data_IF_227990519028
#
_entry.id   IF_227990519028
#
_cell.length_a   1.000
_cell.length_b   1.000
_cell.length_c   1.000
_cell.angle_alpha   90.00
_cell.angle_beta   90.00
_cell.angle_gamma   90.00
#
_symmetry.space_group_name_H-M   'P 1'
#
loop_
_entity.id
_entity.type
_entity.pdbx_description
1 polymer ?
#
# COMPACT_ATOMS: atom_id res chain seq x y z
N UNK A 1 -3.14 8.11 -1.18
CA UNK A 1 -3.44 8.11 0.16
C UNK A 1 -2.63 8.29 1.35
N UNK A 2 -3.08 9.45 2.14
CA UNK A 2 -2.05 9.75 3.48
C UNK A 2 -2.77 9.82 4.62
N UNK A 3 -2.48 8.67 5.23
CA UNK A 3 -2.86 8.14 6.72
C UNK A 3 -1.55 8.31 8.03
N UNK A 4 -2.28 8.48 8.71
CA UNK A 4 -1.87 8.67 10.18
C UNK A 4 -1.22 7.20 10.90
N UNK A 5 -0.37 6.30 11.02
CA UNK A 5 0.69 5.35 11.46
C UNK A 5 0.63 5.69 12.93
N UNK A 6 0.24 6.59 13.85
CA UNK A 6 0.25 6.61 15.33
C UNK A 6 1.34 6.53 15.79
N UNK A 7 2.77 5.97 15.31
CA UNK A 7 4.04 5.99 15.71
C UNK A 7 4.90 6.67 15.03
N UNK A 8 5.52 7.08 15.66
CA UNK A 8 6.93 7.94 15.45
C UNK A 8 8.20 7.19 14.68
N UNK A 9 8.41 7.19 13.41
CA UNK A 9 9.42 6.14 12.86
C UNK A 9 11.23 7.32 13.09
N UNK A 10 12.13 6.41 13.48
CA UNK A 10 13.28 7.32 13.45
C UNK A 10 13.73 7.23 11.59
N UNK A 11 13.68 6.34 10.73
CA UNK A 11 14.07 6.38 9.38
C UNK A 11 12.69 6.18 8.43
N UNK A 12 12.76 6.97 7.20
CA UNK A 12 11.60 6.56 6.37
C UNK A 12 12.14 5.02 5.89
N UNK A 13 10.78 4.26 5.21
CA UNK A 13 10.83 2.92 5.22
C UNK A 13 9.91 3.02 4.19
N UNK A 14 10.33 2.72 2.59
CA UNK A 14 9.99 2.43 1.18
C UNK A 14 9.56 1.35 0.96
N UNK A 15 8.20 0.68 0.52
CA UNK A 15 7.98 -0.38 -0.07
C UNK A 15 7.01 -0.19 -0.97
N UNK A 16 8.45 -1.00 -2.44
CA UNK A 16 7.64 -0.55 -3.73
C UNK A 16 7.25 -1.70 -4.37
N UNK A 17 5.78 -1.75 -4.40
CA UNK A 17 5.53 -2.90 -5.44
C UNK A 17 6.73 -3.50 -6.61
N UNK A 18 7.06 -4.36 -6.42
CA UNK A 18 7.84 -5.17 -7.61
C UNK A 18 6.54 -5.68 -9.01
N UNK A 19 6.64 -4.47 -10.33
CA UNK A 19 5.79 -5.68 -11.23
C UNK A 19 6.25 -6.79 -11.46
N UNK A 20 5.54 -7.07 -12.60
CA UNK A 20 5.36 -8.47 -13.35
C UNK A 20 6.65 -8.82 -14.45
N UNK A 21 6.77 -7.92 -14.86
CA UNK A 21 7.51 -7.59 -15.85
C UNK A 21 9.28 -7.15 -15.71
N UNK A 22 9.77 -6.95 -14.08
CA UNK A 22 11.08 -6.55 -14.62
C UNK A 22 12.03 -7.43 -14.69
N UNK A 23 12.69 -7.07 -15.76
CA UNK A 23 14.30 -7.61 -16.85
C UNK A 23 14.99 -7.39 -15.84
N UNK A 24 15.06 -6.46 -14.58
CA UNK A 24 15.84 -6.39 -13.91
C UNK A 24 15.11 -6.03 -11.96
N UNK A 25 15.90 -7.33 -11.22
CA UNK A 25 15.16 -7.31 -10.02
C UNK A 25 15.91 -6.41 -9.26
N UNK A 26 15.50 -5.24 -9.02
CA UNK A 26 15.90 -3.97 -8.32
C UNK A 26 16.04 -4.57 -6.67
N UNK A 27 17.60 -4.00 -6.14
CA UNK A 27 18.06 -4.42 -5.15
C UNK A 27 17.38 -3.90 -4.18
N UNK A 28 17.19 -4.63 -2.74
CA UNK A 28 16.56 -4.39 -1.52
C UNK A 28 17.76 -3.75 -0.43
N UNK A 29 17.66 -2.68 0.16
CA UNK A 29 18.41 -2.55 1.12
C UNK A 29 18.03 -3.94 2.42
N UNK A 30 17.39 -4.22 2.33
CA UNK A 30 16.95 -5.31 3.31
C UNK A 30 16.13 -6.45 2.38
N UNK A 31 16.67 -7.67 3.00
CA UNK A 31 15.29 -9.02 3.43
C UNK A 31 14.26 -9.34 4.16
N UNK A 32 13.60 -9.91 4.32
CA UNK A 32 13.16 -10.31 5.51
C UNK A 32 12.77 -11.64 5.24
N UNK A 33 12.35 -13.00 6.31
CA UNK A 33 12.50 -13.86 6.21
C UNK A 33 10.90 -14.27 5.51
N UNK A 34 10.19 -13.48 4.84
CA UNK A 34 9.18 -13.91 4.14
C UNK A 34 9.23 -13.73 2.62
N UNK A 35 9.58 -15.04 2.28
CA UNK A 35 10.44 -15.04 0.70
C UNK A 35 9.30 -14.43 -0.14
N UNK A 36 7.89 -14.69 0.11
CA UNK A 36 6.72 -14.12 -0.82
C UNK A 36 6.94 -12.72 -0.76
N UNK A 37 7.01 -12.30 0.36
CA UNK A 37 6.66 -10.95 0.73
C UNK A 37 7.85 -9.74 0.11
N UNK A 38 9.56 -10.67 -0.13
CA UNK A 38 10.52 -9.93 -0.74
C UNK A 38 10.13 -10.13 -1.80
N UNK A 39 9.49 -11.52 -2.31
CA UNK A 39 9.10 -11.05 -3.95
C UNK A 39 8.05 -9.79 -4.70
N UNK A 40 6.98 -9.94 -3.76
CA UNK A 40 6.20 -8.56 -3.87
C UNK A 40 6.42 -7.18 -3.49
N UNK A 41 7.91 -6.77 -2.97
CA UNK A 41 8.23 -5.60 -2.91
C UNK A 41 9.60 -5.46 -2.73
N UNK A 42 10.11 -3.96 -3.23
CA UNK A 42 11.31 -3.98 -2.77
C UNK A 42 11.36 -3.19 -1.78
N UNK A 43 12.15 -3.42 -0.83
CA UNK A 43 12.34 -2.81 0.32
C UNK A 43 13.66 -1.71 0.91
N UNK A 44 13.30 -0.42 1.10
CA UNK A 44 14.45 0.77 1.06
C UNK A 44 14.24 1.23 2.14
N UNK A 45 15.02 1.44 2.92
CA UNK A 45 15.28 1.98 3.95
C UNK A 45 16.89 2.67 4.54
N UNK A 46 17.28 3.74 5.42
CA UNK A 46 18.45 4.00 5.56
C UNK A 46 18.89 2.90 6.98
N UNK A 47 18.03 2.84 7.69
CA UNK A 47 17.87 1.88 9.05
C UNK A 47 17.10 0.33 9.10
N UNK A 48 17.72 -0.38 9.15
CA UNK A 48 17.15 -1.82 9.26
C UNK A 48 16.14 -2.30 10.43
N UNK A 49 16.73 -1.54 11.73
CA UNK A 49 16.00 -1.39 12.61
C UNK A 49 14.56 -0.91 12.35
N UNK A 50 14.07 0.21 11.95
CA UNK A 50 12.87 0.91 11.43
C UNK A 50 12.41 -0.36 10.63
N UNK A 51 13.21 -0.97 9.75
CA UNK A 51 12.36 -2.45 8.91
C UNK A 51 11.58 -3.27 9.70
N UNK A 52 12.24 -3.71 10.63
CA UNK A 52 12.22 -4.70 11.16
C UNK A 52 10.88 -4.44 12.58
N UNK A 53 10.59 -3.25 12.93
CA UNK A 53 10.00 -2.31 14.01
C UNK A 53 8.45 -2.35 12.64
N UNK A 54 7.97 -1.80 11.53
CA UNK A 54 7.22 -1.96 11.16
C UNK A 54 6.87 -3.26 10.45
N UNK A 55 7.73 -3.63 9.77
CA UNK A 55 7.56 -5.56 9.27
C UNK A 55 7.55 -6.44 10.09
N UNK A 56 6.80 -6.33 11.25
CA UNK A 56 6.56 -7.62 11.88
C UNK A 56 5.44 -8.84 10.66
N UNK A 57 5.66 -10.06 11.38
CA UNK A 57 4.90 -10.54 10.55
C UNK A 57 3.35 -10.83 9.97
N UNK A 58 2.63 -10.48 10.99
CA UNK A 58 1.42 -9.97 10.58
C UNK A 58 0.69 -8.67 9.78
N UNK A 59 1.75 -7.85 10.08
CA UNK A 59 2.07 -6.34 9.51
C UNK A 59 2.26 -6.86 7.64
N UNK A 60 3.10 -7.29 7.86
CA UNK A 60 3.52 -7.76 6.26
C UNK A 60 1.64 -8.78 5.62
N UNK A 61 1.43 -9.55 6.32
CA UNK A 61 0.20 -9.81 5.53
C UNK A 61 -0.80 -8.84 5.13
N UNK A 62 -0.96 -8.12 6.35
CA UNK A 62 -2.06 -6.81 5.61
C UNK A 62 -1.55 -6.26 5.17
N UNK A 63 -0.33 -5.79 4.82
CA UNK A 63 0.32 -4.82 3.49
C UNK A 63 -0.01 -5.74 2.33
N UNK A 64 0.61 -7.52 2.31
CA UNK A 64 0.03 -8.31 1.12
C UNK A 64 -1.55 -8.47 0.92
N UNK A 65 -2.89 -8.44 1.55
CA UNK A 65 -3.93 -8.29 1.52
C UNK A 65 -4.33 -6.84 0.93
N UNK A 66 -3.63 -5.69 1.17
CA UNK A 66 -3.83 -4.60 1.09
C UNK A 66 -4.20 -4.18 -0.32
N UNK A 67 -2.97 -4.92 -0.52
CA UNK A 67 -2.61 -4.84 -2.60
C UNK A 67 -3.46 -5.69 -3.50
N UNK A 68 -3.95 -7.09 -2.43
CA UNK A 68 -5.06 -7.86 -3.35
C UNK A 68 -6.23 -7.58 -3.43
N UNK A 69 -6.95 -6.47 -1.95
CA UNK A 69 -8.18 -6.04 -1.95
C UNK A 69 -8.43 -4.47 -3.30
N UNK A 70 -6.59 -4.08 -3.30
CA UNK A 70 -6.52 -3.08 -4.46
C UNK A 70 -6.91 -3.45 -5.91
N UNK A 71 -6.85 -4.97 -5.99
CA UNK A 71 -6.09 -5.77 -7.16
C UNK A 71 -5.18 -4.90 -8.18
N UNK A 72 -4.33 -4.11 -7.26
CA UNK A 72 -3.22 -3.54 -8.34
C UNK A 72 -2.19 -3.47 -7.59
N UNK A 73 -0.75 -3.06 -8.35
CA UNK A 73 0.37 -3.00 -7.35
C UNK A 73 0.27 -1.58 -6.04
N UNK A 74 0.23 -2.30 -5.37
CA UNK A 74 -0.02 -1.11 -4.20
C UNK A 74 1.85 -0.70 -3.38
N UNK A 75 1.81 0.29 -3.50
CA UNK A 75 3.49 0.64 -2.92
C UNK A 75 2.77 1.56 -1.29
N UNK A 76 3.73 1.53 -0.70
CA UNK A 76 3.59 2.35 1.00
C UNK A 76 4.76 2.91 0.99
N UNK A 77 4.94 3.92 1.95
CA UNK A 77 5.80 4.93 2.79
C UNK A 77 5.57 5.14 3.77
N UNK A 78 6.35 4.51 4.93
CA UNK A 78 6.27 4.85 5.87
C UNK A 78 7.18 5.79 6.44
N UNK A 79 7.23 7.24 6.82
CA UNK A 79 7.95 8.26 7.34
C UNK A 79 7.00 9.06 8.42
N UNK A 80 7.87 9.50 9.39
CA UNK A 80 8.04 10.08 10.59
C UNK A 80 6.54 9.71 11.62
N UNK A 81 5.55 9.82 11.14
CA UNK A 81 3.86 9.29 11.87
C UNK A 81 3.22 9.04 10.80
N UNK A 82 3.19 9.33 9.54
CA UNK A 82 2.66 8.65 8.21
C UNK A 82 2.75 7.70 7.51
N UNK A 83 2.11 6.98 6.68
CA UNK A 83 2.06 6.16 6.34
C UNK A 83 1.29 6.62 4.91
N UNK A 84 1.94 6.42 3.46
CA UNK A 84 1.44 7.12 2.46
C UNK A 84 1.62 5.86 1.18
N UNK A 85 0.04 5.88 0.41
CA UNK A 85 -0.46 4.93 0.11
C UNK A 85 -0.22 5.22 -1.24
N UNK A 86 0.10 4.18 -2.13
CA UNK A 86 0.18 4.61 -3.69
C UNK A 86 -0.55 3.41 -4.14
N UNK A 87 -1.62 3.59 -4.91
CA UNK A 87 -2.33 2.03 -5.70
C UNK A 87 -1.98 2.76 -7.34
N UNK A 88 -1.62 1.61 -7.90
CA UNK A 88 -1.22 1.42 -9.46
C UNK A 88 -2.86 0.97 -9.83
N UNK A 89 -3.71 1.41 -10.24
CA UNK A 89 -4.97 1.01 -10.77
C UNK A 89 -4.98 1.01 -12.06
N UNK A 90 -4.30 1.86 -12.74
CA UNK A 90 -4.16 2.05 -14.20
C UNK A 90 -5.56 2.72 -14.36
N UNK A 91 -6.30 3.23 -13.20
CA UNK A 91 -7.64 3.99 -13.86
C UNK A 91 -7.34 5.43 -12.98
N UNK A 92 -7.84 6.77 -13.79
CA UNK A 92 -7.89 7.67 -13.18
C UNK A 92 -8.79 7.57 -11.93
N UNK A 93 -8.81 7.37 -11.00
CA UNK A 93 -9.56 7.15 -9.65
C UNK A 93 -9.52 8.31 -8.77
N UNK A 94 -10.82 8.58 -8.19
CA UNK A 94 -11.63 9.86 -7.98
C UNK A 94 -11.75 11.25 -9.18
N UNK A 95 -11.41 10.79 -10.24
CA UNK A 95 -11.56 12.15 -11.23
C UNK A 95 -12.52 11.91 -12.23
N UNK A 96 -13.62 12.80 -12.92
CA UNK A 96 -14.55 13.08 -13.73
C UNK A 96 -13.68 13.40 -14.96
N UNK A 97 -13.99 12.30 -15.54
CA UNK A 97 -13.53 12.66 -17.10
C UNK A 97 -15.02 13.46 -17.62
N UNK A 98 -15.08 13.96 -18.97
CA UNK A 98 -16.16 14.47 -19.60
C UNK A 98 -17.70 13.75 -19.43
N UNK A 99 -18.42 13.99 -18.65
CA UNK A 99 -19.97 13.66 -18.28
C UNK A 99 -20.75 13.39 -18.80
N UNK A 100 -21.05 12.52 -19.34
CA UNK A 100 -22.45 12.14 -20.36
C UNK A 100 -23.42 11.89 -18.96
N UNK A 101 -24.77 12.48 -19.51
CA UNK A 101 -25.77 12.36 -18.65
C UNK A 101 -26.88 10.77 -18.09
N UNK A 102 -25.69 10.21 -19.46
CA UNK A 102 -26.98 8.63 -19.42
C UNK A 102 -25.54 8.13 -18.60
N UNK A 103 -24.34 8.40 -18.02
CA UNK A 103 -23.14 7.71 -17.57
C UNK A 103 -23.39 8.01 -15.91
N UNK A 104 -24.52 8.61 -15.55
CA UNK A 104 -24.25 9.44 -13.68
C UNK A 104 -24.31 8.23 -12.76
N UNK A 105 -25.09 7.29 -13.34
CA UNK A 105 -25.16 6.35 -12.38
C UNK A 105 -23.59 5.43 -12.23
N UNK A 106 -23.38 5.19 -13.35
CA UNK A 106 -21.81 4.44 -13.51
C UNK A 106 -20.56 5.24 -13.41
N UNK A 107 -20.91 6.39 -12.70
CA UNK A 107 -19.98 7.02 -12.27
C UNK A 107 -20.16 7.21 -11.09
N UNK A 108 -21.33 7.17 -10.11
CA UNK A 108 -21.77 6.99 -9.12
C UNK A 108 -21.23 5.69 -8.15
N UNK A 109 -21.42 4.63 -9.13
CA UNK A 109 -20.90 3.05 -8.54
C UNK A 109 -19.34 3.16 -8.81
N UNK A 110 -18.71 3.74 -10.15
CA UNK A 110 -17.29 3.28 -10.36
C UNK A 110 -16.70 4.49 -8.58
N UNK A 111 -17.35 5.73 -8.32
CA UNK A 111 -16.41 6.43 -6.89
C UNK A 111 -17.00 5.36 -5.97
N UNK A 112 -18.16 4.96 -5.86
CA UNK A 112 -18.63 3.88 -4.73
C UNK A 112 -17.54 2.70 -4.43
N UNK A 113 -17.23 2.04 -5.23
CA UNK A 113 -16.52 1.45 -5.59
C UNK A 113 -15.06 1.47 -5.28
N UNK A 114 -14.63 2.52 -5.79
CA UNK A 114 -13.20 3.07 -4.84
C UNK A 114 -13.30 3.18 -4.10
N UNK A 115 -13.84 4.07 -3.08
CA UNK A 115 -14.30 4.58 -1.89
C UNK A 115 -13.97 2.88 -0.72
N UNK A 116 -14.59 2.45 -1.47
CA UNK A 116 -15.06 0.90 -0.73
C UNK A 116 -13.82 0.21 -0.45
N UNK A 117 -13.04 0.06 -1.40
CA UNK A 117 -11.39 -0.44 -1.59
C UNK A 117 -10.71 0.32 -0.76
N UNK A 118 -10.66 1.26 -0.56
CA UNK A 118 -9.63 2.61 0.17
C UNK A 118 -10.20 2.14 1.68
N UNK A 119 -11.53 2.35 2.04
CA UNK A 119 -12.15 2.21 3.16
C UNK A 119 -11.39 0.27 3.61
N UNK A 120 -11.65 -0.34 2.92
CA UNK A 120 -11.00 -1.86 3.08
C UNK A 120 -9.61 -1.68 3.32
N UNK A 121 -8.85 -1.25 2.86
CA UNK A 121 -7.78 -0.87 3.11
C UNK A 121 -7.24 -0.10 4.46
N UNK A 122 -7.83 0.79 5.00
CA UNK A 122 -7.99 1.44 5.97
C UNK A 122 -8.10 0.66 7.24
N UNK A 123 -9.40 -0.09 7.26
CA UNK A 123 -9.67 -0.90 8.28
C UNK A 123 -8.56 -2.37 8.13
N UNK A 124 -8.24 -2.73 7.27
CA UNK A 124 -7.05 -4.01 7.52
C UNK A 124 -5.85 -3.39 8.09
N UNK A 125 -5.32 -2.34 7.46
CA UNK A 125 -4.13 -1.86 8.16
C UNK A 125 -3.89 -1.08 9.41
N UNK A 126 -5.28 -0.84 10.08
CA UNK A 126 -5.48 -0.07 11.24
C UNK A 126 -6.20 -1.69 12.26
N UNK A 127 -5.79 -2.55 11.70
CA UNK A 127 -6.42 -3.91 12.97
C UNK A 127 -4.78 -3.79 13.66
N UNK A 128 -3.34 -3.35 12.66
CA UNK A 128 -2.27 -3.35 13.50
C UNK A 128 -2.30 -2.78 15.01
N UNK A 129 -2.89 -1.70 14.84
CA UNK A 129 -3.10 -1.18 15.95
C UNK A 129 -4.01 -1.74 17.26
N UNK A 130 -4.15 -2.74 17.01
CA UNK A 130 -5.34 -3.60 18.09
C UNK A 130 -4.41 -4.85 18.72
N UNK A 131 -3.22 -5.07 17.99
CA UNK A 131 -2.34 -6.01 18.09
C UNK A 131 -1.21 -5.70 19.40
N UNK A 132 -1.55 -5.00 20.97
CA UNK A 132 -0.55 -5.00 21.61
C UNK A 132 -0.14 -6.11 22.05
#
# INVERSE_FOLDING_TARGET
>A
MICDFHKQLPATLHLKAKGRSQLFKPKSDIETENAAFNKRYQIKTRDGHTAFYVLTPHFMEYIMQAGEIANAPTSFCFSGSQVHIAIDSRHDSLELKRVKLDSVDKIRNKFRNELKYVTNILDLLLLNENID
#
